data_IF_586961091401
#
_entry.id   IF_586961091401
#
_cell.length_a   1.000
_cell.length_b   1.000
_cell.length_c   1.000
_cell.angle_alpha   90.00
_cell.angle_beta   90.00
_cell.angle_gamma   90.00
#
_symmetry.space_group_name_H-M   'P 1'
#
loop_
_entity.id
_entity.type
_entity.pdbx_description
1 polymer ?
#
# COMPACT_ATOMS: atom_id res chain seq x y z
N UNK A 1 -48.17 -15.43 17.50
CA UNK A 1 -47.59 -15.68 19.17
C UNK A 1 -46.92 -17.34 18.85
N UNK A 2 -45.70 -17.26 18.90
CA UNK A 2 -44.94 -18.14 19.67
C UNK A 2 -45.26 -19.67 19.41
N UNK A 3 -44.79 -20.44 19.17
CA UNK A 3 -43.25 -21.17 19.03
C UNK A 3 -43.08 -22.37 18.25
N UNK A 4 -41.99 -23.12 17.57
CA UNK A 4 -40.77 -23.61 18.00
C UNK A 4 -41.19 -25.36 17.91
N UNK A 5 -40.56 -25.76 17.10
CA UNK A 5 -40.29 -27.60 17.20
C UNK A 5 -40.41 -28.27 16.02
N UNK A 6 -39.39 -28.53 15.09
CA UNK A 6 -38.42 -29.29 15.60
C UNK A 6 -38.94 -31.11 14.40
N UNK A 7 -38.75 -31.31 13.90
CA UNK A 7 -37.27 -32.15 13.26
C UNK A 7 -37.95 -32.91 11.66
N UNK A 8 -36.84 -33.05 11.68
CA UNK A 8 -36.27 -34.41 11.02
C UNK A 8 -36.92 -35.35 9.77
N UNK A 9 -36.59 -35.54 8.18
CA UNK A 9 -35.45 -35.69 8.29
C UNK A 9 -35.86 -35.93 6.27
N UNK A 10 -34.72 -35.87 5.69
CA UNK A 10 -33.40 -36.31 4.87
C UNK A 10 -32.95 -36.02 3.65
N UNK A 11 -31.64 -36.39 3.23
CA UNK A 11 -31.17 -36.05 1.77
C UNK A 11 -30.65 -35.10 1.41
N UNK A 12 -29.30 -35.03 0.89
CA UNK A 12 -28.28 -36.11 1.19
C UNK A 12 -27.16 -35.04 1.25
N UNK A 13 -25.84 -35.76 1.62
CA UNK A 13 -24.64 -35.30 1.53
C UNK A 13 -23.80 -34.88 0.16
N UNK A 14 -22.75 -33.62 0.95
CA UNK A 14 -21.35 -33.72 0.71
C UNK A 14 -20.50 -33.22 1.62
N UNK A 15 -20.27 -34.26 2.81
CA UNK A 15 -18.81 -33.53 3.62
C UNK A 15 -17.87 -34.46 3.17
N UNK A 16 -17.09 -33.59 2.55
CA UNK A 16 -15.54 -34.38 2.15
C UNK A 16 -14.58 -33.14 1.88
N UNK A 17 -13.90 -32.44 3.39
CA UNK A 17 -12.62 -32.30 3.06
C UNK A 17 -12.29 -30.86 2.68
N UNK A 18 -12.18 -29.82 3.97
CA UNK A 18 -11.25 -28.71 2.94
C UNK A 18 -11.80 -27.49 4.01
N UNK A 19 -10.55 -27.47 5.42
CA UNK A 19 -10.54 -26.11 5.96
C UNK A 19 -9.64 -25.40 5.09
N UNK A 20 -10.48 -24.37 4.79
CA UNK A 20 -9.85 -23.06 3.60
C UNK A 20 -10.07 -21.58 3.75
N UNK A 21 -10.01 -20.80 4.15
CA UNK A 21 -10.29 -19.57 4.26
C UNK A 21 -10.31 -19.21 2.60
N UNK A 22 -11.10 -19.17 1.87
CA UNK A 22 -11.20 -18.75 0.55
C UNK A 22 -10.77 -16.98 0.59
N UNK A 23 -10.29 -16.75 1.18
CA UNK A 23 -9.09 -15.24 1.54
C UNK A 23 -8.65 -15.48 0.25
N UNK A 24 -9.48 -15.27 -1.27
CA UNK A 24 -8.83 -15.10 -2.62
C UNK A 24 -8.62 -14.05 -3.07
N UNK A 25 -7.88 -12.42 -2.54
CA UNK A 25 -6.44 -12.38 -3.45
C UNK A 25 -7.58 -11.12 -3.88
N UNK A 26 -8.33 -9.88 -3.10
CA UNK A 26 -8.34 -8.36 -3.85
C UNK A 26 -7.04 -8.25 -4.29
N UNK A 27 -7.07 -8.15 -5.38
CA UNK A 27 -5.33 -7.90 -6.14
C UNK A 27 -4.97 -6.65 -6.01
N UNK A 28 -3.69 -6.73 -5.21
CA UNK A 28 -3.28 -5.33 -4.75
C UNK A 28 -2.60 -5.42 -5.74
N UNK A 29 -3.63 -4.05 -6.23
CA UNK A 29 -2.80 -2.85 -7.00
C UNK A 29 -1.73 -2.75 -6.28
N UNK A 30 -0.58 -2.25 -7.34
CA UNK A 30 0.72 -1.93 -6.83
C UNK A 30 1.03 -0.68 -6.17
N UNK A 31 0.31 -0.81 -4.90
CA UNK A 31 0.37 0.70 -4.43
C UNK A 31 1.41 1.00 -3.76
N UNK A 32 1.99 2.21 -4.73
CA UNK A 32 3.41 2.61 -4.49
C UNK A 32 3.57 4.11 -4.07
N UNK A 33 4.38 4.69 -3.41
CA UNK A 33 4.55 5.96 -3.10
C UNK A 33 5.93 6.57 -3.95
N UNK A 34 5.59 7.72 -5.06
CA UNK A 34 6.75 8.14 -5.32
C UNK A 34 6.96 9.85 -4.66
N UNK A 35 8.11 9.66 -4.98
CA UNK A 35 9.42 10.41 -4.11
C UNK A 35 10.46 11.38 -5.22
N UNK A 36 10.71 12.30 -4.44
CA UNK A 36 12.21 13.24 -4.81
C UNK A 36 13.31 12.44 -3.68
N UNK A 37 14.02 11.36 -4.28
CA UNK A 37 15.63 11.29 -3.80
C UNK A 37 16.47 12.67 -3.54
N UNK A 38 17.03 12.50 -2.67
CA UNK A 38 18.14 14.23 -2.53
C UNK A 38 19.28 13.54 -2.91
N UNK A 39 20.05 12.20 -2.91
CA UNK A 39 21.04 11.96 -3.44
C UNK A 39 21.83 11.17 -2.07
N UNK A 40 20.80 11.79 -0.44
CA UNK A 40 21.62 11.59 0.65
C UNK A 40 20.81 10.42 1.52
N UNK A 41 19.74 9.71 1.04
CA UNK A 41 19.03 9.11 1.89
C UNK A 41 18.13 9.27 1.91
N UNK A 42 17.43 10.30 1.76
CA UNK A 42 16.01 11.18 1.77
C UNK A 42 15.48 11.01 0.88
N UNK A 43 13.94 10.40 1.20
CA UNK A 43 13.08 10.75 0.05
C UNK A 43 12.01 11.55 0.23
N UNK A 44 11.12 12.62 -0.20
CA UNK A 44 10.73 13.74 -0.04
C UNK A 44 9.00 13.03 -0.96
N UNK A 45 8.02 12.32 -0.32
CA UNK A 45 7.01 11.62 -0.28
C UNK A 45 6.37 12.66 -0.52
N UNK A 46 5.59 13.81 -1.88
CA UNK A 46 4.80 15.14 -1.64
C UNK A 46 3.27 14.35 -1.28
N UNK A 47 2.90 15.23 0.10
CA UNK A 47 1.09 14.89 0.26
C UNK A 47 1.43 14.21 1.82
N UNK A 48 2.33 13.47 1.83
CA UNK A 48 3.20 12.41 2.92
C UNK A 48 4.24 13.10 3.97
N UNK A 49 5.25 13.14 3.52
CA UNK A 49 5.84 13.89 4.03
C UNK A 49 7.67 12.94 3.95
N UNK A 50 8.91 13.34 4.56
CA UNK A 50 9.89 12.80 4.33
C UNK A 50 10.15 11.19 5.23
N UNK A 51 11.08 10.52 4.62
CA UNK A 51 11.47 9.40 5.06
C UNK A 51 13.25 9.22 4.86
N UNK A 52 13.95 8.60 5.68
CA UNK A 52 15.32 8.57 5.44
C UNK A 52 15.37 7.35 4.98
N UNK A 53 15.74 6.85 3.98
CA UNK A 53 15.78 5.22 3.41
C UNK A 53 17.17 5.24 2.36
N UNK A 54 17.68 4.30 1.71
CA UNK A 54 18.67 3.96 0.71
C UNK A 54 17.45 4.24 -0.58
N UNK A 55 17.97 4.72 -1.73
CA UNK A 55 17.45 4.84 -2.86
C UNK A 55 16.80 3.37 -3.24
N UNK A 56 17.11 2.45 -3.21
CA UNK A 56 16.31 1.23 -3.67
C UNK A 56 15.99 0.74 -2.24
N UNK A 57 14.78 0.41 -1.97
CA UNK A 57 14.19 -0.30 -0.97
C UNK A 57 13.98 0.24 -0.05
N UNK A 58 12.85 1.36 -0.55
CA UNK A 58 13.08 2.90 0.89
C UNK A 58 11.38 2.07 0.64
N UNK A 59 10.70 2.34 2.02
CA UNK A 59 9.19 1.81 1.99
C UNK A 59 8.33 2.40 3.36
N UNK A 60 7.22 2.47 3.57
CA UNK A 60 6.21 3.28 4.54
C UNK A 60 5.12 2.01 5.28
N UNK A 61 5.27 2.08 6.27
CA UNK A 61 4.44 1.44 7.38
C UNK A 61 3.29 2.03 6.92
N UNK A 62 2.29 1.58 6.65
CA UNK A 62 1.17 1.54 6.25
C UNK A 62 0.32 0.51 7.34
N UNK A 63 -0.03 0.54 8.79
CA UNK A 63 -0.82 -0.24 9.32
C UNK A 63 0.12 -1.45 9.41
N UNK A 64 -0.38 -2.79 9.29
CA UNK A 64 0.34 -3.51 8.84
C UNK A 64 0.85 -4.15 7.45
N UNK A 65 0.65 -3.50 6.60
CA UNK A 65 1.54 -3.08 4.89
C UNK A 65 2.96 -2.51 4.89
N UNK A 66 3.56 -2.56 3.95
CA UNK A 66 4.57 -2.29 3.74
C UNK A 66 4.63 -1.60 2.45
N UNK A 67 4.49 -0.39 1.92
CA UNK A 67 3.95 0.19 0.68
C UNK A 67 5.38 0.72 -0.07
N UNK A 68 5.87 0.64 -0.79
CA UNK A 68 6.97 0.95 -1.69
C UNK A 68 7.15 2.24 -1.82
N UNK A 69 8.15 2.55 -1.52
CA UNK A 69 8.57 4.37 -2.44
C UNK A 69 9.45 3.93 -3.38
N UNK A 70 9.33 4.74 -4.48
CA UNK A 70 9.85 4.50 -5.81
C UNK A 70 10.62 6.13 -5.86
N UNK A 71 11.32 6.90 -6.20
CA UNK A 71 11.87 7.76 -7.21
C UNK A 71 11.42 8.14 -8.17
N UNK A 72 11.02 9.30 -8.39
CA UNK A 72 10.32 9.62 -9.88
C UNK A 72 10.88 9.67 -10.87
N UNK A 73 12.47 9.60 -10.69
CA UNK A 73 13.10 9.64 -11.67
C UNK A 73 13.39 7.87 -12.62
N UNK A 74 12.96 6.95 -11.80
CA UNK A 74 12.85 5.43 -12.33
C UNK A 74 12.10 5.62 -12.82
N UNK A 75 10.31 6.45 -13.03
CA UNK A 75 9.78 6.34 -13.74
C UNK A 75 9.49 7.33 -15.10
N UNK A 76 10.65 7.27 -15.29
CA UNK A 76 11.27 8.16 -16.70
C UNK A 76 12.17 7.52 -17.42
N UNK A 77 11.86 6.84 -18.54
CA UNK A 77 12.55 5.88 -19.26
C UNK A 77 14.03 7.09 -19.91
N UNK A 78 13.93 7.72 -20.66
CA UNK A 78 14.79 8.40 -21.22
C UNK A 78 16.16 9.89 -20.94
N UNK A 79 17.00 9.99 -21.03
CA UNK A 79 17.64 10.93 -21.15
C UNK A 79 18.08 12.29 -20.55
N UNK A 80 16.49 12.43 -19.87
CA UNK A 80 16.01 14.06 -19.12
C UNK A 80 15.39 13.48 -17.73
N UNK A 81 15.88 13.30 -16.45
CA UNK A 81 15.29 13.19 -15.30
C UNK A 81 14.44 14.84 -15.26
N UNK A 82 13.23 14.52 -15.29
CA UNK A 82 12.42 15.61 -14.92
C UNK A 82 12.68 16.58 -13.78
N UNK A 83 12.91 17.67 -13.93
CA UNK A 83 12.70 18.30 -12.57
C UNK A 83 11.78 18.22 -11.60
N UNK A 84 12.18 18.89 -10.23
CA UNK A 84 11.22 18.58 -9.08
C UNK A 84 9.80 19.59 -9.38
N UNK A 85 9.89 20.62 -10.01
CA UNK A 85 8.56 21.47 -10.34
C UNK A 85 7.78 20.58 -11.59
N UNK A 86 8.57 19.89 -12.06
CA UNK A 86 7.99 18.90 -13.40
C UNK A 86 7.04 18.14 -12.54
N UNK A 87 7.48 17.84 -11.69
CA UNK A 87 6.99 15.96 -10.96
C UNK A 87 6.08 16.27 -9.94
N UNK A 88 6.11 17.12 -9.26
CA UNK A 88 5.49 17.23 -8.18
C UNK A 88 4.33 17.04 -7.76
N UNK A 89 3.79 18.15 -9.04
CA UNK A 89 2.33 17.82 -9.02
C UNK A 89 1.45 16.67 -9.28
N UNK A 90 2.15 16.34 -10.29
CA UNK A 90 1.85 14.62 -10.58
C UNK A 90 2.18 13.67 -9.45
N UNK A 91 3.19 13.90 -8.72
CA UNK A 91 3.77 12.99 -7.83
C UNK A 91 2.62 13.62 -6.33
N UNK A 92 2.51 14.31 -5.98
CA UNK A 92 1.30 15.06 -5.16
C UNK A 92 -0.23 14.23 -5.46
N UNK A 93 -0.48 14.20 -6.58
CA UNK A 93 -1.75 14.07 -6.82
C UNK A 93 -1.93 12.42 -6.56
N UNK A 94 -0.82 11.62 -7.29
CA UNK A 94 -0.69 10.21 -7.63
C UNK A 94 -1.25 9.71 -5.63
N UNK A 95 0.13 10.21 -5.08
CA UNK A 95 0.47 9.76 -3.57
C UNK A 95 -0.78 9.95 -2.92
N UNK A 96 -1.90 11.19 -3.02
CA UNK A 96 -2.44 11.77 -2.06
C UNK A 96 -3.96 10.58 -2.72
N UNK A 97 -4.12 10.11 -4.26
CA UNK A 97 -4.97 8.81 -3.98
C UNK A 97 -4.79 7.86 -3.22
N UNK A 98 -3.12 7.28 -2.97
CA UNK A 98 -2.67 6.34 -2.82
C UNK A 98 -2.91 6.33 -1.39
N UNK A 99 -2.80 7.56 -0.39
CA UNK A 99 -3.40 7.91 1.11
C UNK A 99 -4.74 7.80 1.11
N UNK A 100 -5.63 8.09 0.44
CA UNK A 100 -6.80 8.18 0.52
C UNK A 100 -7.39 6.18 0.48
N UNK A 101 -6.84 5.71 -0.89
CA UNK A 101 -7.21 4.06 -1.22
C UNK A 101 -6.60 3.37 0.58
N UNK A 102 -5.35 3.80 1.10
CA UNK A 102 -4.76 2.82 1.91
C UNK A 102 -5.93 3.15 3.57
N UNK A 103 -6.16 4.74 3.86
CA UNK A 103 -7.11 5.23 4.47
C UNK A 103 -8.85 5.05 4.29
N UNK A 104 -8.92 4.57 3.50
CA UNK A 104 -10.47 3.97 3.01
C UNK A 104 -10.23 2.50 3.78
N UNK A 105 -9.56 1.92 3.33
CA UNK A 105 -9.08 0.45 4.47
C UNK A 105 -8.74 0.38 5.59
N UNK A 106 -8.67 1.74 6.34
CA UNK A 106 -8.12 1.86 7.89
C UNK A 106 -6.83 1.45 7.97
N UNK A 107 -5.83 1.47 7.28
CA UNK A 107 -4.44 1.78 7.06
C UNK A 107 -3.97 3.27 7.22
N UNK A 108 -3.66 3.40 8.01
CA UNK A 108 -2.71 4.46 8.34
C UNK A 108 -1.22 4.42 8.02
N UNK A 109 -0.23 5.65 7.68
CA UNK A 109 0.78 5.24 6.68
C UNK A 109 1.42 6.58 7.97
N UNK A 110 2.31 5.80 8.12
CA UNK A 110 3.29 6.77 9.07
C UNK A 110 5.28 6.96 8.28
N UNK A 111 4.80 8.15 8.14
CA UNK A 111 6.23 9.09 7.46
C UNK A 111 7.38 9.49 8.39
N UNK A 112 7.42 9.17 9.80
CA UNK A 112 8.61 9.33 10.78
C UNK A 112 9.85 8.86 9.95
N UNK A 113 10.71 9.61 10.60
CA UNK A 113 11.97 9.14 10.61
C UNK A 113 12.50 7.71 11.35
N UNK A 114 12.07 6.68 10.61
CA UNK A 114 13.34 5.31 11.13
C UNK A 114 13.73 5.51 9.89
N UNK A 115 15.11 5.82 9.90
CA UNK A 115 16.49 5.13 9.40
C UNK A 115 16.91 4.40 10.45
N UNK A 116 16.46 2.58 10.04
CA UNK A 116 16.96 2.07 11.00
C UNK A 116 18.73 2.10 10.62
N UNK A 117 19.30 2.69 11.29
CA UNK A 117 20.77 2.84 11.83
C UNK A 117 20.74 1.33 12.15
N UNK A 118 21.90 0.61 11.34
CA UNK A 118 22.41 -0.83 11.69
C UNK A 118 24.06 -0.49 11.59
#
# INVERSE_FOLDING_TARGET
>A
MRTSGERFRELVLCALLGVGHGVHAQETQDVKFLSWYDGWGTHEIWGGGKINASYSGASVKCGSLRVSVTPIYDTHADGQPPTKSQTSDFAKVHNSKVLEQLRSRGLKCDFSKKGSAK
#
